data_IF_916721924374
#
_entry.id   IF_916721924374
#
_cell.length_a   1.000
_cell.length_b   1.000
_cell.length_c   1.000
_cell.angle_alpha   90.00
_cell.angle_beta   90.00
_cell.angle_gamma   90.00
#
_symmetry.space_group_name_H-M   'P 1'
#
loop_
_entity.id
_entity.type
_entity.pdbx_description
1 polymer ?
#
# COMPACT_ATOMS: atom_id res chain seq x y z
N UNK A 1 -8.18 33.75 14.42
CA UNK A 1 -9.21 32.58 13.84
C UNK A 1 -8.86 31.21 13.83
N UNK A 2 -8.14 31.41 12.12
CA UNK A 2 -7.95 29.94 11.49
C UNK A 2 -6.61 29.34 12.11
N UNK A 3 -5.57 29.65 12.68
CA UNK A 3 -4.97 28.69 13.20
C UNK A 3 -5.41 28.07 14.53
N UNK A 4 -6.75 28.72 15.03
CA UNK A 4 -7.53 27.19 16.22
C UNK A 4 -8.07 26.68 15.56
N UNK A 5 -8.60 26.95 14.54
CA UNK A 5 -9.27 26.18 13.70
C UNK A 5 -8.79 24.63 13.57
N UNK A 6 -7.63 25.08 12.68
CA UNK A 6 -6.18 23.78 12.31
C UNK A 6 -5.88 23.13 13.11
N UNK A 7 -5.66 23.47 14.38
CA UNK A 7 -5.26 23.01 15.74
C UNK A 7 -6.22 21.91 15.89
N UNK A 8 -7.80 22.12 15.97
CA UNK A 8 -8.67 21.30 16.85
C UNK A 8 -8.71 20.05 15.64
N UNK A 9 -8.59 20.77 14.05
CA UNK A 9 -8.82 19.63 13.17
C UNK A 9 -7.53 18.86 13.58
N UNK A 10 -6.43 18.94 13.35
CA UNK A 10 -5.45 18.19 13.64
C UNK A 10 -5.38 17.26 15.10
N UNK A 11 -5.85 17.77 15.93
CA UNK A 11 -6.16 17.16 17.36
C UNK A 11 -7.49 16.07 16.99
N UNK A 12 -8.42 16.23 16.52
CA UNK A 12 -9.94 15.40 15.80
C UNK A 12 -8.79 14.58 14.92
N UNK A 13 -8.48 14.74 14.19
CA UNK A 13 -7.71 13.55 13.09
C UNK A 13 -6.92 12.55 14.44
N UNK A 14 -6.07 12.89 14.93
CA UNK A 14 -4.98 12.43 15.50
C UNK A 14 -6.40 11.43 16.62
N UNK A 15 -7.19 11.84 17.37
CA UNK A 15 -7.71 10.77 17.88
C UNK A 15 -8.62 10.09 17.59
N UNK A 16 -8.71 10.74 15.95
CA UNK A 16 -9.68 9.54 15.14
C UNK A 16 -8.64 8.21 14.89
N UNK A 17 -7.57 8.60 14.72
CA UNK A 17 -6.39 7.40 14.13
C UNK A 17 -5.93 6.40 15.61
N UNK A 18 -5.97 7.21 16.59
CA UNK A 18 -5.88 6.24 18.10
C UNK A 18 -7.02 5.55 18.08
N UNK A 19 -8.24 6.19 18.49
CA UNK A 19 -9.51 5.35 18.26
C UNK A 19 -9.56 4.54 17.36
N UNK A 20 -9.23 4.64 16.11
CA UNK A 20 -9.14 3.58 14.88
C UNK A 20 -8.58 2.45 15.03
N UNK A 21 -6.87 2.61 15.46
CA UNK A 21 -5.81 1.69 15.89
C UNK A 21 -6.28 0.79 17.10
N UNK A 22 -6.72 1.07 18.07
CA UNK A 22 -7.51 0.38 19.28
C UNK A 22 -8.56 -0.24 18.72
N UNK A 23 -9.58 0.09 17.84
CA UNK A 23 -10.16 -0.96 16.97
C UNK A 23 -10.36 -1.84 15.90
N UNK A 24 -9.24 -1.53 15.52
CA UNK A 24 -9.26 -2.55 14.08
C UNK A 24 -8.09 -3.71 14.86
N UNK A 25 -8.44 -5.19 14.10
CA UNK A 25 -7.58 -6.31 15.22
C UNK A 25 -6.15 -5.80 14.83
N UNK A 26 -4.99 -5.87 16.05
CA UNK A 26 -3.81 -5.66 15.63
C UNK A 26 -3.31 -6.85 14.79
N UNK A 27 -3.48 -7.73 14.79
CA UNK A 27 -2.69 -8.72 13.75
C UNK A 27 -2.25 -7.84 12.52
N UNK A 28 -4.15 -7.80 11.98
CA UNK A 28 -4.00 -6.89 10.43
C UNK A 28 -3.26 -5.89 10.16
N UNK A 29 -3.33 -5.00 11.59
CA UNK A 29 -2.50 -4.04 11.27
C UNK A 29 -0.69 -4.48 11.22
N UNK A 30 -0.53 -4.99 11.93
CA UNK A 30 0.92 -5.31 12.17
C UNK A 30 1.03 -5.89 10.79
N UNK A 31 0.38 -6.72 10.19
CA UNK A 31 0.81 -7.61 8.83
C UNK A 31 0.54 -6.79 7.81
N UNK A 32 -0.15 -5.48 7.84
CA UNK A 32 0.05 -4.53 6.59
C UNK A 32 1.01 -3.83 6.93
N UNK A 33 1.12 -3.43 8.24
CA UNK A 33 2.60 -2.55 7.82
C UNK A 33 4.34 -3.61 7.87
N UNK A 34 4.14 -4.71 8.22
CA UNK A 34 5.52 -5.35 7.95
C UNK A 34 5.05 -5.54 6.33
N UNK A 35 4.07 -5.60 5.34
CA UNK A 35 3.84 -6.15 4.32
C UNK A 35 4.18 -4.64 4.01
N UNK A 36 4.00 -3.87 3.87
CA UNK A 36 4.52 -2.58 3.36
C UNK A 36 5.87 -2.19 3.35
N UNK A 37 6.72 -2.45 4.71
CA UNK A 37 8.28 -1.94 4.61
C UNK A 37 8.56 -3.36 3.80
N UNK A 38 8.54 -4.53 3.97
CA UNK A 38 8.78 -5.78 2.73
C UNK A 38 8.63 -5.36 1.42
N UNK A 39 7.56 -4.82 1.15
CA UNK A 39 7.21 -4.13 -0.03
C UNK A 39 8.24 -3.20 -0.72
N UNK A 40 8.46 -2.28 -0.25
CA UNK A 40 9.45 -1.56 -0.40
C UNK A 40 11.06 -1.60 -0.28
N UNK A 41 11.49 -2.45 0.83
CA UNK A 41 12.70 -3.17 0.55
C UNK A 41 12.62 -4.36 -0.19
N UNK A 42 12.02 -5.11 -0.25
CA UNK A 42 12.02 -6.16 -1.92
C UNK A 42 12.11 -5.42 -2.80
N UNK A 43 11.80 -4.07 -3.29
CA UNK A 43 11.41 -3.52 -4.62
C UNK A 43 13.08 -2.28 -4.62
N UNK A 44 13.99 -3.10 -3.96
CA UNK A 44 15.40 -2.64 -4.37
C UNK A 44 16.13 -3.63 -5.11
N UNK A 45 15.01 -4.72 -5.33
CA UNK A 45 15.23 -6.05 -6.68
C UNK A 45 14.82 -6.79 -7.65
N UNK A 46 15.55 -6.00 -8.82
CA UNK A 46 14.71 -6.25 -10.06
C UNK A 46 14.84 -7.86 -9.93
N UNK A 47 13.71 -8.45 -10.64
CA UNK A 47 13.66 -9.96 -11.07
C UNK A 47 14.10 -10.61 -12.20
N UNK A 48 15.00 -11.01 -12.50
CA UNK A 48 15.36 -11.41 -13.88
C UNK A 48 14.16 -12.67 -14.25
N UNK A 49 13.55 -12.55 -15.52
CA UNK A 49 12.59 -13.40 -15.92
C UNK A 49 13.08 -13.80 -16.80
N UNK A 50 14.47 -13.96 -17.70
CA UNK A 50 15.12 -14.72 -18.83
C UNK A 50 14.20 -14.14 -19.89
N UNK A 51 13.30 -12.97 -19.73
CA UNK A 51 12.59 -12.26 -21.23
C UNK A 51 13.22 -11.00 -21.99
N UNK A 52 14.09 -10.46 -22.13
CA UNK A 52 14.44 -9.02 -22.70
C UNK A 52 13.33 -8.25 -22.38
N UNK A 53 11.84 -7.81 -22.68
CA UNK A 53 10.98 -6.91 -22.46
C UNK A 53 10.28 -7.05 -21.15
N UNK A 54 10.57 -8.26 -20.15
CA UNK A 54 9.55 -8.46 -19.39
C UNK A 54 10.44 -8.82 -17.90
N UNK A 55 10.55 -7.44 -16.98
CA UNK A 55 11.05 -7.28 -15.81
C UNK A 55 10.06 -7.51 -14.17
N UNK A 56 10.31 -8.04 -13.72
CA UNK A 56 9.41 -8.02 -12.64
C UNK A 56 10.36 -6.60 -11.23
N UNK A 57 9.39 -6.68 -10.17
CA UNK A 57 9.95 -5.83 -8.98
C UNK A 57 9.82 -7.18 -8.05
N UNK A 58 10.74 -6.96 -7.13
CA UNK A 58 10.61 -8.28 -5.90
C UNK A 58 9.57 -7.64 -4.84
N UNK A 59 9.34 -6.42 -4.89
CA UNK A 59 7.70 -6.06 -3.96
C UNK A 59 6.66 -6.74 -3.93
N UNK A 60 6.47 -6.76 -5.76
CA UNK A 60 5.44 -7.74 -5.97
C UNK A 60 4.76 -8.95 -5.47
N UNK A 61 6.39 -9.74 -4.78
CA UNK A 61 5.98 -10.77 -3.61
C UNK A 61 5.12 -10.85 -2.37
N UNK A 62 4.58 -9.36 -2.33
CA UNK A 62 4.18 -9.28 -0.53
C UNK A 62 3.01 -8.17 -1.27
N UNK A 63 3.19 -7.48 -2.19
CA UNK A 63 2.14 -6.56 -2.60
C UNK A 63 0.35 -6.84 -2.16
N UNK A 64 0.10 -8.12 -3.08
CA UNK A 64 -1.20 -8.29 -2.72
C UNK A 64 -1.42 -8.53 -1.14
N UNK A 65 -0.63 -8.77 -0.09
CA UNK A 65 -0.99 -8.87 1.04
C UNK A 65 -1.07 -7.39 1.66
N UNK A 66 -0.63 -6.46 0.81
CA UNK A 66 -1.06 -5.27 1.71
C UNK A 66 -2.48 -5.03 1.17
N UNK A 67 -2.72 -5.32 -0.05
CA UNK A 67 -4.13 -4.70 -0.76
C UNK A 67 -5.12 -5.24 -0.20
N UNK A 68 -4.92 -6.82 0.72
CA UNK A 68 -5.68 -7.33 0.77
C UNK A 68 -6.30 -6.93 2.38
N UNK A 69 -5.04 -6.98 3.01
CA UNK A 69 -5.33 -6.19 4.61
C UNK A 69 -5.92 -4.99 4.18
N UNK A 70 -5.87 -4.03 2.82
CA UNK A 70 -6.60 -2.57 3.24
C UNK A 70 -8.28 -3.31 2.60
N UNK A 71 -8.38 -4.01 1.75
CA UNK A 71 -9.82 -4.30 1.83
C UNK A 71 -10.73 -4.83 3.00
N UNK A 72 -10.20 -5.76 3.74
CA UNK A 72 -10.62 -6.16 4.73
C UNK A 72 -10.86 -5.06 6.17
N UNK A 73 -10.17 -4.23 5.93
CA UNK A 73 -10.47 -3.04 6.94
C UNK A 73 -11.10 -2.12 6.13
N UNK A 74 -11.05 -1.62 5.02
CA UNK A 74 -12.17 -0.78 4.39
C UNK A 74 -13.65 -1.49 4.19
N UNK A 75 -13.86 -2.71 4.57
CA UNK A 75 -14.98 -3.74 4.36
C UNK A 75 -15.75 -3.30 6.04
N UNK A 76 -15.06 -3.30 6.99
CA UNK A 76 -15.54 -3.53 8.52
C UNK A 76 -15.44 -1.81 8.54
N UNK A 77 -14.62 -1.28 8.57
CA UNK A 77 -14.58 0.43 9.00
C UNK A 77 -14.69 0.61 7.92
N UNK A 78 -14.83 1.25 6.58
CA UNK A 78 -14.88 2.35 5.64
C UNK A 78 -13.39 2.23 5.04
N UNK A 79 -13.78 3.13 3.30
CA UNK A 79 -12.35 3.22 2.86
C UNK A 79 -11.59 4.08 3.44
N UNK A 80 -12.07 5.63 4.23
CA UNK A 80 -11.70 6.63 5.28
C UNK A 80 -10.91 5.86 6.33
N UNK A 81 -11.47 4.60 6.95
CA UNK A 81 -10.48 3.86 7.93
C UNK A 81 -9.19 3.39 7.02
N UNK A 82 -9.02 2.65 6.33
CA UNK A 82 -8.42 2.11 5.53
C UNK A 82 -7.11 2.61 5.18
N UNK A 83 -7.73 4.23 4.40
CA UNK A 83 -6.80 5.08 4.27
C UNK A 83 -5.78 5.75 5.51
N UNK A 84 -6.29 5.80 6.57
CA UNK A 84 -5.93 6.06 7.68
C UNK A 84 -4.95 5.20 8.04
N UNK A 85 -5.18 3.91 8.07
CA UNK A 85 -4.20 2.54 8.31
C UNK A 85 -2.92 2.63 7.50
N UNK A 86 -3.83 2.86 6.17
CA UNK A 86 -2.31 2.93 4.94
C UNK A 86 -1.49 4.33 5.07
N UNK A 87 -1.67 5.50 6.03
CA UNK A 87 -0.91 6.53 6.45
C UNK A 87 -0.14 6.53 7.91
N UNK A 88 -0.85 5.53 8.25
CA UNK A 88 0.43 4.79 9.42
C UNK A 88 1.04 3.82 8.88
N UNK A 89 1.17 2.79 8.28
CA UNK A 89 1.43 1.86 7.90
C UNK A 89 2.84 3.02 7.00
N UNK A 90 2.71 3.87 5.99
CA UNK A 90 3.76 4.63 5.19
C UNK A 90 4.77 5.27 6.60
N UNK A 91 3.93 5.84 7.60
CA UNK A 91 4.98 6.36 8.76
C UNK A 91 5.98 4.93 9.33
N UNK A 92 5.89 3.91 9.43
CA UNK A 92 6.14 2.91 10.10
C UNK A 92 7.29 2.53 8.83
N UNK A 93 7.12 2.73 7.75
CA UNK A 93 8.07 2.36 6.64
C UNK A 93 9.29 3.78 6.23
N UNK A 94 8.19 4.57 7.00
CA UNK A 94 9.69 5.60 7.05
C UNK A 94 10.51 5.69 7.85
N UNK A 95 10.38 5.05 9.08
CA UNK A 95 10.87 4.59 10.45
C UNK A 95 12.20 3.70 9.68
N UNK A 96 11.19 2.82 9.52
CA UNK A 96 12.32 1.28 8.62
C UNK A 96 13.67 1.82 7.85
N UNK A 97 12.92 3.17 6.98
CA UNK A 97 13.75 3.48 5.68
C UNK A 97 14.72 4.35 6.60
N UNK A 98 14.82 5.41 7.84
CA UNK A 98 15.27 6.02 8.43
C UNK A 98 16.16 5.08 9.60
N UNK A 99 16.20 4.01 9.80
CA UNK A 99 17.26 2.90 10.62
C UNK A 99 17.92 2.53 9.49
N UNK A 100 17.39 1.98 8.59
CA UNK A 100 17.96 1.28 7.08
C UNK A 100 19.31 2.39 6.79
N UNK A 101 18.90 3.45 6.55
CA UNK A 101 19.72 4.37 6.18
C UNK A 101 20.95 4.98 7.52
N UNK A 102 20.39 5.31 8.62
CA UNK A 102 21.35 5.69 9.60
C UNK A 102 22.41 4.22 9.87
N UNK A 103 21.81 2.65 10.43
CA UNK A 103 22.82 1.95 10.04
C UNK A 103 24.01 1.74 8.99
N UNK A 104 23.04 1.67 7.94
CA UNK A 104 24.31 1.85 6.89
C UNK A 104 25.62 2.86 6.74
N UNK A 105 25.29 4.05 7.41
CA UNK A 105 26.36 5.05 7.57
C UNK A 105 27.54 4.66 9.06
N UNK A 106 26.74 3.49 9.70
CA UNK A 106 27.62 3.45 10.58
C UNK A 106 29.13 2.17 10.30
N UNK A 107 30.06 2.77 10.69
CA UNK A 107 31.13 1.95 10.63
C UNK A 107 31.17 0.34 11.10
N UNK A 108 31.69 -0.37 9.87
CA UNK A 108 31.00 -2.17 10.30
C UNK A 108 31.10 -2.82 8.97
N UNK A 109 30.56 -3.74 9.29
CA UNK A 109 30.58 -4.63 7.80
C UNK A 109 29.51 -5.57 8.01
N UNK A 110 28.67 -5.99 7.16
CA UNK A 110 27.39 -6.68 7.20
C UNK A 110 28.27 -8.24 6.38
N UNK A 111 27.43 -9.31 7.07
CA UNK A 111 27.21 -10.37 7.13
C UNK A 111 27.84 -11.39 6.31
N UNK A 112 27.33 -10.43 4.83
CA UNK A 112 27.81 -11.15 3.81
C UNK A 112 29.30 -10.89 3.77
N UNK A 113 29.70 -10.07 4.05
CA UNK A 113 30.98 -9.99 3.67
C UNK A 113 32.15 -10.75 4.54
N UNK A 114 31.58 -12.06 5.03
CA UNK A 114 32.48 -12.84 5.98
C UNK A 114 31.94 -14.08 4.84
N UNK A 115 30.85 -14.17 4.56
CA UNK A 115 31.15 -15.35 3.17
C UNK A 115 31.96 -14.86 2.15
N UNK A 116 31.96 -13.30 1.21
CA UNK A 116 32.82 -13.17 0.13
C UNK A 116 34.19 -12.87 0.26
N UNK A 117 34.44 -12.31 1.49
CA UNK A 117 35.76 -11.68 1.93
C UNK A 117 36.24 -10.50 0.61
N UNK A 118 35.09 -10.37 0.59
CA UNK A 118 34.99 -8.85 -0.49
C UNK A 118 34.18 -7.67 -0.29
N UNK A 119 34.71 -6.63 -0.13
CA UNK A 119 34.71 -5.21 0.64
C UNK A 119 33.46 -4.28 0.04
N UNK A 120 33.47 -4.62 -1.65
CA UNK A 120 32.06 -4.37 -2.85
C UNK A 120 30.78 -4.73 -2.17
N UNK A 121 30.48 -6.20 -1.41
CA UNK A 121 30.32 -6.69 -0.97
C UNK A 121 29.05 -5.24 0.25
N UNK A 122 30.07 -5.45 0.69
CA UNK A 122 29.84 -4.15 2.02
C UNK A 122 29.28 -2.90 1.34
N UNK A 123 29.96 -2.15 0.56
CA UNK A 123 29.75 -1.21 -0.14
C UNK A 123 28.36 -1.17 -1.03
N UNK A 124 27.74 -2.45 -1.66
CA UNK A 124 26.70 -2.76 -2.38
C UNK A 124 25.56 -2.54 -1.63
N UNK A 125 25.45 -3.10 0.00
CA UNK A 125 24.41 -3.23 0.80
C UNK A 125 24.28 -1.87 1.38
N UNK A 126 25.42 -1.24 1.41
CA UNK A 126 25.03 -0.16 2.27
C UNK A 126 24.78 1.43 1.50
N UNK A 127 24.71 1.10 0.07
CA UNK A 127 24.56 1.89 -1.26
C UNK A 127 22.60 1.49 -1.35
N UNK A 128 22.52 0.49 -1.23
CA UNK A 128 20.91 -0.42 -1.45
C UNK A 128 20.12 0.12 -0.27
N UNK A 129 20.69 0.41 0.97
CA UNK A 129 19.66 0.72 1.98
C UNK A 129 19.88 2.29 2.09
N UNK A 130 20.65 2.83 1.60
CA UNK A 130 20.84 4.52 1.51
C UNK A 130 19.91 4.71 0.79
N UNK A 131 19.86 4.05 -0.76
CA UNK A 131 18.81 4.14 -1.96
C UNK A 131 16.95 3.71 -1.19
N UNK A 132 16.97 3.22 -0.21
CA UNK A 132 15.74 2.79 0.30
C UNK A 132 14.25 4.16 0.13
N UNK A 133 15.07 5.22 0.49
CA UNK A 133 14.40 6.77 0.12
C UNK A 133 13.75 6.90 -0.55
N UNK A 134 14.59 7.21 -1.72
CA UNK A 134 14.09 7.30 -2.60
C UNK A 134 13.15 5.67 -3.50
N UNK A 135 12.73 4.48 -3.30
CA UNK A 135 12.21 3.43 -3.60
C UNK A 135 10.71 3.78 -2.96
N UNK A 136 10.97 4.77 -1.29
CA UNK A 136 9.39 4.80 -0.50
C UNK A 136 8.95 6.61 -1.16
N UNK A 137 9.57 7.41 -1.46
CA UNK A 137 9.12 8.79 -2.28
C UNK A 137 8.59 8.29 -3.72
N UNK A 138 8.63 6.90 -4.45
CA UNK A 138 8.26 6.83 -5.41
C UNK A 138 6.76 5.72 -5.50
N UNK A 139 7.01 4.60 -4.09
CA UNK A 139 5.86 4.44 -3.52
C UNK A 139 4.92 5.38 -3.33
N UNK A 140 5.20 6.40 -2.76
CA UNK A 140 4.34 7.16 -1.99
C UNK A 140 3.26 8.02 -3.18
N UNK A 141 4.36 8.08 -4.19
CA UNK A 141 4.01 9.17 -5.39
C UNK A 141 2.76 8.16 -5.99
N UNK A 142 3.40 7.03 -6.36
CA UNK A 142 2.24 6.17 -6.97
C UNK A 142 1.25 6.08 -6.08
N UNK A 143 0.98 5.82 -5.28
CA UNK A 143 0.06 5.47 -4.30
C UNK A 143 -0.81 6.76 -4.10
N UNK A 144 -0.36 7.95 -4.38
CA UNK A 144 -1.33 9.15 -4.41
C UNK A 144 -1.96 9.15 -5.89
N UNK A 145 -1.24 9.12 -7.07
CA UNK A 145 -1.93 8.74 -8.37
C UNK A 145 -2.66 7.94 -8.49
N UNK A 146 -2.58 6.55 -7.97
CA UNK A 146 -3.22 5.46 -8.12
C UNK A 146 -4.73 5.80 -7.83
N UNK A 147 -4.49 6.15 -6.14
CA UNK A 147 -5.73 6.62 -5.62
C UNK A 147 -7.21 7.36 -6.22
N UNK A 148 -6.34 8.03 -6.76
CA UNK A 148 -6.82 9.36 -7.79
C UNK A 148 -7.68 8.49 -9.14
N UNK A 149 -6.91 7.89 -9.80
CA UNK A 149 -7.22 7.09 -10.60
C UNK A 149 -8.50 6.15 -10.61
N UNK A 150 -8.10 5.31 -9.23
CA UNK A 150 -9.07 4.48 -8.77
C UNK A 150 -10.63 5.38 -8.69
N UNK A 151 -10.27 6.26 -7.70
CA UNK A 151 -11.33 6.97 -7.43
C UNK A 151 -12.53 7.58 -8.53
N UNK A 152 -11.47 8.07 -9.60
CA UNK A 152 -11.92 8.65 -10.85
C UNK A 152 -12.97 7.28 -12.07
N UNK A 153 -11.76 6.25 -11.76
CA UNK A 153 -12.22 5.14 -12.62
C UNK A 153 -14.06 4.70 -11.67
N UNK A 154 -13.72 4.48 -10.67
CA UNK A 154 -15.08 4.02 -9.34
C UNK A 154 -16.27 4.93 -9.88
N UNK A 155 -15.86 6.04 -9.84
CA UNK A 155 -17.15 7.00 -10.18
C UNK A 155 -17.23 6.88 -11.03
N UNK A 156 -16.69 7.56 -12.70
CA UNK A 156 -16.98 7.01 -13.69
C UNK A 156 -17.98 5.93 -14.12
N UNK A 157 -17.43 4.96 -13.45
CA UNK A 157 -18.29 3.66 -14.12
C UNK A 157 -19.79 3.53 -12.92
N UNK A 158 -19.88 4.09 -11.82
CA UNK A 158 -20.63 4.38 -10.92
C UNK A 158 -22.02 5.38 -11.38
N UNK A 159 -21.55 6.07 -12.49
CA UNK A 159 -22.53 7.39 -13.47
C UNK A 159 -23.04 6.26 -14.39
N UNK A 160 -22.52 5.36 -14.62
CA UNK A 160 -22.94 4.42 -16.05
C UNK A 160 -23.34 3.54 -15.93
N UNK A 161 -22.98 2.52 -14.49
CA UNK A 161 -23.85 1.43 -14.29
C UNK A 161 -24.76 1.98 -13.01
N UNK A 162 -26.32 1.83 -13.17
CA UNK A 162 -26.92 2.38 -12.27
C UNK A 162 -27.82 1.14 -11.71
N UNK A 163 -27.86 0.46 -11.80
CA UNK A 163 -28.09 -0.83 -11.27
C UNK A 163 -27.47 -1.35 -9.88
N UNK A 164 -28.27 -1.58 -8.43
CA UNK A 164 -27.49 -2.13 -7.48
C UNK A 164 -27.72 -3.28 -7.45
N UNK A 165 -27.07 -3.80 -8.13
CA UNK A 165 -26.70 -5.79 -8.32
C UNK A 165 -25.81 -5.74 -7.49
N UNK A 166 -25.38 -7.31 -6.91
CA UNK A 166 -24.21 -7.41 -6.95
C UNK A 166 -23.24 -7.34 -8.09
N UNK A 167 -23.54 -8.02 -9.16
CA UNK A 167 -23.09 -7.60 -10.37
C UNK A 167 -22.13 -6.34 -11.02
N UNK A 168 -22.85 -5.66 -10.61
CA UNK A 168 -22.48 -4.15 -10.54
C UNK A 168 -21.37 -3.39 -10.07
N UNK A 169 -22.08 -3.98 -8.63
CA UNK A 169 -20.90 -3.32 -7.85
C UNK A 169 -19.50 -3.90 -7.86
N UNK A 170 -19.29 -5.54 -8.21
CA UNK A 170 -18.58 -6.21 -8.43
C UNK A 170 -17.49 -5.49 -9.88
N UNK A 171 -18.30 -5.07 -11.02
CA UNK A 171 -17.39 -5.06 -12.10
C UNK A 171 -17.06 -3.85 -11.75
N UNK A 172 -17.89 -2.52 -10.99
CA UNK A 172 -16.61 -1.49 -10.41
C UNK A 172 -15.92 -1.42 -10.11
N UNK A 173 -16.04 -2.13 -8.54
CA UNK A 173 -14.60 -2.69 -8.08
C UNK A 173 -13.64 -3.28 -8.83
N UNK A 174 -13.41 -4.04 -9.08
CA UNK A 174 -12.63 -5.05 -9.54
C UNK A 174 -12.18 -4.14 -11.29
N UNK A 175 -12.83 -3.48 -11.72
CA UNK A 175 -12.43 -2.38 -12.85
C UNK A 175 -11.74 -1.32 -12.70
N UNK A 176 -11.81 -0.78 -11.22
CA UNK A 176 -11.43 0.90 -10.85
C UNK A 176 -10.54 0.08 -10.05
N UNK A 177 -10.19 -1.07 -9.46
CA UNK A 177 -8.47 -1.08 -8.78
C UNK A 177 -7.92 -2.08 -9.72
N UNK A 178 -7.79 -2.61 -11.08
CA UNK A 178 -7.49 -3.26 -11.78
C UNK A 178 -6.58 -1.72 -12.67
N UNK A 179 -7.30 -0.61 -12.65
CA UNK A 179 -6.66 0.85 -13.29
C UNK A 179 -5.88 1.31 -12.04
N UNK A 180 -6.90 1.28 -10.92
CA UNK A 180 -5.55 1.83 -9.97
C UNK A 180 -4.19 1.06 -9.85
N UNK A 181 -4.07 -0.34 -9.50
CA UNK A 181 -2.96 -0.77 -9.32
C UNK A 181 -1.94 -1.07 -10.50
N UNK A 182 -2.62 -0.89 -12.09
CA UNK A 182 -2.35 -0.87 -13.07
C UNK A 182 -1.20 0.61 -12.99
N UNK A 183 -1.79 1.68 -12.52
CA UNK A 183 -1.09 3.05 -12.79
C UNK A 183 -0.22 2.86 -11.36
N UNK A 184 -0.30 2.58 -10.29
CA UNK A 184 0.54 2.20 -9.01
C UNK A 184 1.76 1.88 -9.40
N UNK A 185 1.76 1.06 -10.43
CA UNK A 185 3.04 0.01 -10.97
C UNK A 185 3.28 0.47 -11.87
N UNK A 186 2.85 1.37 -12.96
CA UNK A 186 3.43 2.56 -13.71
C UNK A 186 4.71 3.24 -13.43
N UNK A 187 3.70 3.95 -12.63
CA UNK A 187 4.57 5.08 -11.77
C UNK A 187 5.86 5.00 -11.18
N UNK A 188 5.23 3.60 -10.09
CA UNK A 188 6.08 3.22 -9.85
C UNK A 188 7.89 2.85 -10.23
N UNK A 189 7.42 1.57 -11.36
CA UNK A 189 8.29 1.47 -12.32
C UNK A 189 9.03 2.32 -13.19
N UNK A 190 8.13 4.00 -13.77
CA UNK A 190 8.97 5.01 -14.00
C UNK A 190 10.09 5.80 -13.16
N UNK A 191 9.24 5.79 -12.10
CA UNK A 191 10.02 7.21 -10.80
C UNK A 191 10.99 6.14 -10.09
N UNK A 192 10.83 4.78 -9.96
CA UNK A 192 12.55 4.26 -9.44
C UNK A 192 13.07 2.65 -10.34
N UNK A 193 11.97 1.82 -10.83
CA UNK A 193 12.84 0.85 -11.65
C UNK A 193 13.28 1.42 -12.56
N UNK A 194 13.12 2.47 -13.74
CA UNK A 194 13.82 2.91 -14.80
C UNK A 194 14.83 3.82 -14.30
N UNK A 195 14.91 4.35 -13.00
CA UNK A 195 15.92 5.38 -13.11
C UNK A 195 17.39 4.10 -12.35
N UNK A 196 17.05 2.99 -11.24
CA UNK A 196 18.01 2.61 -10.37
C UNK A 196 18.37 1.44 -11.34
N UNK A 197 17.14 0.31 -12.37
CA UNK A 197 17.57 -0.67 -12.95
C UNK A 197 17.88 -0.25 -14.40
N UNK A 198 17.84 1.08 -14.92
CA UNK A 198 17.70 1.37 -15.89
C UNK A 198 16.50 0.60 -17.01
N UNK A 199 15.48 0.10 -16.22
CA UNK A 199 14.61 -0.66 -17.53
C UNK A 199 13.93 0.21 -18.62
N UNK A 200 14.04 -0.31 -19.41
CA UNK A 200 12.97 0.04 -21.03
C UNK A 200 11.83 0.76 -20.55
N UNK A 201 11.26 1.84 -20.91
CA UNK A 201 9.76 2.12 -20.83
C UNK A 201 8.78 0.87 -21.55
N UNK A 202 9.27 0.18 -22.48
CA UNK A 202 8.56 -1.61 -22.47
C UNK A 202 8.45 -2.34 -21.12
N UNK A 203 9.72 -2.33 -20.56
CA UNK A 203 9.83 -3.18 -19.27
C UNK A 203 8.96 -2.48 -18.16
N UNK A 204 8.81 -1.12 -17.94
CA UNK A 204 8.10 -0.12 -17.05
C UNK A 204 6.45 -0.66 -17.13
N UNK A 205 5.91 -0.60 -18.74
CA UNK A 205 4.76 -1.24 -19.11
C UNK A 205 4.78 -2.52 -18.48
N UNK A 206 5.61 -3.48 -19.18
CA UNK A 206 5.03 -4.86 -18.87
C UNK A 206 4.95 -5.28 -17.73
N UNK A 207 5.86 -4.54 -16.97
CA UNK A 207 5.67 -5.26 -15.12
C UNK A 207 4.88 -3.93 -14.88
N UNK A 208 4.09 -3.29 -15.24
CA UNK A 208 3.17 -2.73 -14.63
C UNK A 208 1.29 -3.39 -14.98
N UNK A 209 1.61 -3.91 -16.28
CA UNK A 209 0.51 -4.87 -16.73
C UNK A 209 0.46 -6.33 -15.98
N UNK A 210 2.03 -6.92 -15.81
CA UNK A 210 1.68 -8.17 -14.93
C UNK A 210 1.57 -8.44 -13.82
N UNK A 211 1.94 -6.98 -13.06
CA UNK A 211 1.78 -6.56 -11.64
C UNK A 211 0.27 -6.52 -11.40
N UNK A 212 -0.34 -5.45 -12.04
CA UNK A 212 -1.99 -5.66 -11.93
C UNK A 212 -2.51 -7.25 -12.21
N UNK A 213 -2.19 -7.19 -13.24
CA UNK A 213 -2.90 -9.17 -13.33
C UNK A 213 -2.36 -10.06 -12.13
N UNK A 214 -1.49 -10.03 -11.79
CA UNK A 214 -0.74 -11.19 -10.46
C UNK A 214 -1.39 -10.62 -9.77
N UNK A 215 -1.67 -9.04 -8.91
CA UNK A 215 -2.47 -8.41 -7.84
C UNK A 215 -3.84 -8.93 -8.08
N UNK A 216 -4.59 -8.67 -8.69
CA UNK A 216 -5.95 -8.93 -9.24
C UNK A 216 -6.45 -10.50 -9.03
N UNK A 217 -5.25 -11.44 -9.80
CA UNK A 217 -5.57 -12.98 -9.49
C UNK A 217 -5.32 -13.24 -8.14
N UNK A 218 -4.51 -12.73 -7.27
CA UNK A 218 -4.49 -12.58 -5.85
C UNK A 218 -5.65 -12.17 -5.03
N UNK A 219 -6.08 -11.03 -5.34
CA UNK A 219 -7.50 -10.41 -4.93
C UNK A 219 -8.62 -11.32 -4.91
N UNK A 220 -8.60 -11.98 -6.45
CA UNK A 220 -9.67 -13.02 -6.66
C UNK A 220 -9.44 -14.22 -5.89
N UNK A 221 -8.48 -15.18 -5.39
CA UNK A 221 -8.10 -16.18 -5.02
C UNK A 221 -8.52 -15.45 -2.94
N UNK A 222 -7.93 -14.81 -2.90
CA UNK A 222 -8.11 -14.60 -1.35
C UNK A 222 -9.11 -13.67 -0.75
N UNK A 223 -9.96 -13.27 -1.99
CA UNK A 223 -10.99 -11.99 -1.36
C UNK A 223 -11.98 -12.80 -0.69
N UNK A 224 -12.82 -14.20 -1.28
CA UNK A 224 -13.51 -15.22 -0.15
C UNK A 224 -13.12 -15.11 1.18
N UNK A 225 -11.71 -15.52 1.44
CA UNK A 225 -10.94 -15.55 2.88
C UNK A 225 -11.10 -14.23 3.63
N UNK A 226 -10.53 -13.14 2.89
CA UNK A 226 -10.64 -11.51 3.54
C UNK A 226 -12.03 -11.47 3.54
N UNK A 227 -12.96 -12.09 2.67
CA UNK A 227 -14.18 -11.58 3.01
C UNK A 227 -15.22 -12.15 4.77
N UNK A 228 -14.60 -13.51 4.72
CA UNK A 228 -15.14 -14.01 5.72
C UNK A 228 -14.30 -13.58 7.02
N UNK A 229 -13.14 -13.02 6.94
CA UNK A 229 -12.98 -12.22 8.11
C UNK A 229 -13.38 -11.21 8.49
N UNK A 230 -13.60 -10.28 7.18
CA UNK A 230 -14.42 -9.13 7.45
C UNK A 230 -15.95 -9.19 8.25
N UNK A 231 -16.88 -10.41 7.68
CA UNK A 231 -17.44 -10.66 8.10
C UNK A 231 -17.86 -11.13 9.31
N UNK A 232 -16.64 -12.06 9.82
CA UNK A 232 -16.96 -12.18 11.29
C UNK A 232 -16.60 -11.35 12.27
N UNK A 233 -15.62 -10.38 11.80
CA UNK A 233 -15.53 -9.12 12.25
C UNK A 233 -17.18 -8.21 12.92
N UNK A 234 -17.76 -8.49 11.89
CA UNK A 234 -18.99 -7.68 11.30
C UNK A 234 -19.84 -8.68 12.53
N UNK A 235 -20.18 -10.00 12.93
CA UNK A 235 -20.96 -10.41 13.33
C UNK A 235 -20.47 -10.39 15.36
N UNK A 236 -19.29 -10.64 15.38
CA UNK A 236 -18.66 -10.19 16.67
C UNK A 236 -18.42 -8.68 17.05
N UNK A 237 -19.15 -7.83 15.91
CA UNK A 237 -19.12 -6.47 16.80
C UNK A 237 -17.95 -5.69 16.96
N UNK A 238 -16.71 -6.44 16.37
CA UNK A 238 -15.54 -5.84 16.55
C UNK A 238 -15.23 -4.85 15.75
N UNK A 239 -14.79 -3.83 16.91
CA UNK A 239 -14.49 -2.05 16.40
C UNK A 239 -15.58 -1.33 16.44
N UNK A 240 -16.59 -1.89 17.41
CA UNK A 240 -17.99 -1.09 17.48
C UNK A 240 -17.55 0.38 17.97
N UNK A 241 -16.65 0.75 19.12
CA UNK A 241 -16.97 2.14 19.49
C UNK A 241 -16.28 3.03 18.40
N UNK A 242 -15.40 2.22 17.35
CA UNK A 242 -15.21 3.32 16.41
C UNK A 242 -16.21 3.63 14.75
N UNK A 243 -16.69 2.26 14.83
CA UNK A 243 -17.77 2.26 13.87
C UNK A 243 -19.24 3.25 14.56
N UNK A 244 -19.21 3.28 15.73
CA UNK A 244 -20.31 4.11 16.32
C UNK A 244 -20.26 5.54 16.07
N UNK A 245 -18.32 6.15 16.19
CA UNK A 245 -18.42 7.31 16.25
C UNK A 245 -18.52 8.03 14.99
N UNK A 246 -18.05 7.13 13.63
CA UNK A 246 -18.46 7.27 11.80
C UNK A 246 -19.70 7.94 12.16
N UNK A 247 -20.66 7.01 12.40
CA UNK A 247 -22.37 7.16 12.24
C UNK A 247 -22.30 8.07 13.15
N UNK A 248 -22.32 8.45 14.00
CA UNK A 248 -23.08 9.68 14.76
C UNK A 248 -21.80 11.16 13.90
N UNK A 249 -20.87 10.92 13.41
CA UNK A 249 -20.36 12.25 12.32
C UNK A 249 -21.12 12.12 10.82
N UNK A 250 -21.35 11.70 10.43
CA UNK A 250 -22.14 10.93 9.41
C UNK A 250 -23.70 11.72 9.29
N UNK A 251 -24.38 11.78 10.80
CA UNK A 251 -25.25 12.39 11.65
C UNK A 251 -25.82 13.98 11.46
N UNK A 252 -24.40 14.13 11.55
CA UNK A 252 -23.54 15.82 11.82
C UNK A 252 -23.24 16.79 10.69
N UNK A 253 -22.97 15.88 10.07
CA UNK A 253 -22.64 16.34 8.27
C UNK A 253 -24.00 16.30 7.50
N UNK A 254 -24.95 15.76 8.08
CA UNK A 254 -26.17 16.27 7.01
C UNK A 254 -27.11 17.25 7.49
N UNK A 255 -26.82 18.00 9.07
CA UNK A 255 -27.41 19.14 9.38
C UNK A 255 -26.40 20.09 9.59
#
# INVERSE_FOLDING_TARGET
MEKKSIRQAITREYEDLICLLHNVPSQVVALFCVSVVLMNILANKSIDTGIEWLALDGGLAVSWLSFLCMDIIAKRFGPKASFKISLFAVLCNLIACGILIFVSYLPGVWSAYFTYEVNEVNLALNETFRGTWYVLFGSMLAFIVSAGVNSLVHKILGDKLNDNTFKTFAIRSYVSTMFGQFVDNLVFALVVSHVFFAWTLIQCITCSITGALAELLCEVIFSPWGYKVAKSWELNDVGHVYVKRIKKWKVKEMY
#
